data_IF_062017149194
#
_entry.id   IF_062017149194
#
_cell.length_a   1.000
_cell.length_b   1.000
_cell.length_c   1.000
_cell.angle_alpha   90.00
_cell.angle_beta   90.00
_cell.angle_gamma   90.00
#
_symmetry.space_group_name_H-M   'P 1'
#
loop_
_entity.id
_entity.type
_entity.pdbx_description
1 polymer ?
#
# COMPACT_ATOMS: atom_id res chain seq x y z
N UNK A 1 -3.21 -9.24 80.90
CA UNK A 1 -2.65 -8.05 79.97
C UNK A 1 -2.07 -7.99 79.07
N UNK A 2 -2.60 -7.48 77.83
CA UNK A 2 -2.03 -7.48 76.88
C UNK A 2 -1.31 -6.57 76.26
N UNK A 3 0.16 -6.50 75.60
CA UNK A 3 0.80 -5.30 74.89
C UNK A 3 0.27 -5.37 73.90
N UNK A 4 -0.55 -4.70 72.98
CA UNK A 4 0.16 -3.35 72.04
C UNK A 4 0.89 -3.33 71.07
N UNK A 5 0.05 -3.05 69.97
CA UNK A 5 0.34 -3.04 68.55
C UNK A 5 1.66 -2.80 68.09
N UNK A 6 2.58 -3.62 66.90
CA UNK A 6 3.11 -2.74 66.18
C UNK A 6 2.67 -2.89 64.92
N UNK A 7 2.21 -1.55 64.54
CA UNK A 7 2.01 -1.05 62.97
C UNK A 7 2.88 -0.78 62.22
N UNK A 8 3.62 -2.12 61.27
CA UNK A 8 4.25 -1.93 60.04
C UNK A 8 3.97 -1.22 59.30
N UNK A 9 4.12 -0.19 59.40
CA UNK A 9 4.21 1.09 58.14
C UNK A 9 4.80 0.50 57.10
N UNK A 10 3.87 -0.21 56.45
CA UNK A 10 4.68 -0.70 54.95
C UNK A 10 4.99 0.67 53.79
N UNK A 11 5.62 1.24 53.83
CA UNK A 11 6.23 2.50 53.18
C UNK A 11 5.86 1.78 51.15
N UNK A 12 4.74 3.07 50.99
CA UNK A 12 4.12 2.85 50.07
C UNK A 12 5.37 3.85 49.15
N UNK A 13 6.02 2.56 48.26
CA UNK A 13 6.77 3.30 47.26
C UNK A 13 5.84 2.85 46.19
N UNK A 14 4.84 3.98 46.09
CA UNK A 14 4.57 4.21 44.69
C UNK A 14 5.78 4.59 43.64
N UNK A 15 6.04 3.29 43.47
CA UNK A 15 6.83 4.12 41.94
C UNK A 15 6.56 4.69 40.42
N UNK A 16 7.03 5.28 40.40
CA UNK A 16 6.23 5.92 39.14
C UNK A 16 5.91 5.03 37.99
N UNK A 17 4.76 4.59 38.28
CA UNK A 17 4.09 3.47 37.10
C UNK A 17 3.70 4.69 36.00
N UNK A 18 4.68 5.42 34.97
CA UNK A 18 4.00 6.49 33.77
C UNK A 18 4.99 6.41 33.20
N UNK A 19 5.53 5.10 32.33
CA UNK A 19 6.82 4.88 31.25
C UNK A 19 5.98 3.76 30.70
N UNK A 20 4.84 3.45 30.16
CA UNK A 20 5.27 3.81 28.80
C UNK A 20 3.55 3.71 27.93
N UNK A 21 3.09 5.29 27.81
CA UNK A 21 2.20 5.23 26.57
C UNK A 21 3.34 5.35 25.36
N UNK A 22 3.36 3.83 24.95
CA UNK A 22 4.22 3.92 23.95
C UNK A 22 3.89 4.14 22.78
N UNK A 23 4.43 4.84 22.04
CA UNK A 23 3.79 5.94 20.63
C UNK A 23 3.60 4.53 19.70
N UNK A 24 2.56 4.29 19.76
CA UNK A 24 2.01 3.31 18.59
C UNK A 24 1.29 4.13 17.03
N UNK A 25 2.75 4.45 16.30
CA UNK A 25 2.53 4.62 15.17
C UNK A 25 2.36 3.60 13.94
N UNK A 26 1.52 2.53 14.71
CA UNK A 26 0.97 1.72 13.47
C UNK A 26 0.24 2.05 12.40
N UNK A 27 0.64 2.73 11.53
CA UNK A 27 -0.53 2.98 10.43
C UNK A 27 -1.16 1.53 10.30
N UNK A 28 -2.56 1.91 10.00
CA UNK A 28 -2.78 0.23 10.08
C UNK A 28 -3.86 0.75 8.79
N UNK A 29 -2.79 0.34 7.39
CA UNK A 29 -3.25 0.85 6.03
C UNK A 29 -4.11 0.16 5.37
N UNK A 30 -5.06 0.60 4.37
CA UNK A 30 -5.74 0.21 3.20
C UNK A 30 -5.38 -0.53 2.50
N UNK A 31 -5.89 -1.14 1.31
CA UNK A 31 -5.57 -1.78 0.16
C UNK A 31 -5.46 -1.22 -1.34
N UNK A 32 -4.78 0.19 -1.01
CA UNK A 32 -4.29 1.25 -2.27
C UNK A 32 -3.26 1.23 -2.36
N UNK A 33 -2.74 0.92 -3.41
CA UNK A 33 -1.46 0.79 -4.21
C UNK A 33 -1.49 2.67 -4.66
N UNK A 34 -0.21 2.82 -4.55
CA UNK A 34 0.01 4.70 -4.14
C UNK A 34 1.20 4.92 -5.72
N UNK A 35 2.05 3.90 -6.42
CA UNK A 35 3.17 3.68 -6.87
C UNK A 35 2.82 2.34 -8.03
N UNK A 36 3.52 2.75 -8.99
CA UNK A 36 3.87 1.55 -10.61
C UNK A 36 5.48 1.69 -10.68
N UNK A 37 6.16 0.41 -10.55
CA UNK A 37 7.70 0.11 -10.80
C UNK A 37 8.26 -0.05 -12.31
N UNK A 38 7.59 0.18 -13.02
CA UNK A 38 8.67 0.20 -14.24
C UNK A 38 10.00 0.07 -14.36
N UNK A 39 10.10 -1.45 -15.18
CA UNK A 39 11.63 -1.94 -15.79
C UNK A 39 11.52 -1.95 -16.96
N UNK A 40 13.00 -1.80 -17.33
CA UNK A 40 12.77 -2.26 -18.98
C UNK A 40 12.69 -1.08 -19.96
N UNK A 41 12.12 0.22 -19.37
CA UNK A 41 11.30 1.16 -19.65
C UNK A 41 12.80 2.44 -20.07
N UNK A 42 12.01 3.18 -21.04
CA UNK A 42 13.69 4.41 -21.39
C UNK A 42 12.55 5.94 -20.29
N UNK A 43 13.05 6.79 -20.60
CA UNK A 43 12.46 8.30 -19.86
C UNK A 43 11.57 8.79 -21.25
N UNK A 44 12.01 8.49 -22.43
CA UNK A 44 10.66 9.07 -23.82
C UNK A 44 9.75 8.27 -23.65
N UNK A 45 9.63 6.97 -23.33
CA UNK A 45 8.74 6.17 -23.34
C UNK A 45 7.52 6.26 -22.16
N UNK A 46 7.99 6.32 -20.80
CA UNK A 46 7.74 7.19 -19.70
C UNK A 46 7.09 8.47 -19.76
N UNK A 47 7.53 9.13 -20.43
CA UNK A 47 6.84 10.83 -20.13
C UNK A 47 5.57 11.25 -19.70
N UNK A 48 4.45 10.09 -19.99
CA UNK A 48 3.10 10.42 -19.86
C UNK A 48 2.64 8.90 -19.84
N UNK A 49 2.12 8.53 -18.84
CA UNK A 49 0.99 7.43 -18.68
C UNK A 49 -0.33 7.87 -18.39
N UNK A 50 -0.85 7.02 -19.06
CA UNK A 50 -2.47 6.73 -18.80
C UNK A 50 -2.93 5.62 -18.13
N UNK A 51 -3.75 6.22 -16.88
CA UNK A 51 -4.25 5.61 -15.97
C UNK A 51 -5.47 5.27 -16.25
N UNK A 52 -6.25 3.79 -16.78
CA UNK A 52 -7.53 4.12 -16.93
C UNK A 52 -8.49 3.18 -15.67
N UNK A 53 -9.69 3.63 -15.24
CA UNK A 53 -10.17 2.38 -14.76
C UNK A 53 -11.01 1.98 -14.63
N UNK A 54 -11.80 0.75 -14.43
CA UNK A 54 -12.93 -0.09 -15.00
C UNK A 54 -14.06 -0.87 -13.72
N UNK A 55 -14.87 -0.68 -13.70
CA UNK A 55 -15.69 -1.75 -13.25
C UNK A 55 -15.70 -3.49 -13.25
N UNK A 56 -15.11 -4.21 -12.53
CA UNK A 56 -14.60 -5.69 -12.49
C UNK A 56 -15.62 -6.27 -13.78
N UNK A 57 -15.13 -5.68 -14.95
CA UNK A 57 -16.29 -6.26 -15.97
C UNK A 57 -15.68 -6.23 -17.48
N UNK A 58 -14.35 -6.82 -17.77
CA UNK A 58 -13.73 -7.41 -18.76
C UNK A 58 -13.20 -6.47 -20.08
N UNK A 59 -12.74 -5.28 -18.83
CA UNK A 59 -11.78 -3.73 -19.50
C UNK A 59 -12.91 -3.27 -20.59
N UNK A 60 -14.12 -3.44 -21.02
CA UNK A 60 -14.73 -2.97 -22.20
C UNK A 60 -15.22 -1.53 -22.33
N UNK A 61 -15.45 -0.62 -21.23
CA UNK A 61 -15.88 0.57 -20.86
C UNK A 61 -15.18 1.29 -19.53
N UNK A 62 -13.49 2.32 -19.90
CA UNK A 62 -13.17 3.02 -18.89
C UNK A 62 -14.60 3.76 -18.17
N UNK A 63 -14.32 3.84 -16.82
CA UNK A 63 -15.26 4.55 -16.06
C UNK A 63 -14.94 6.13 -15.71
N UNK A 64 -13.20 5.87 -16.32
CA UNK A 64 -12.72 6.99 -15.28
C UNK A 64 -10.99 7.15 -16.14
N UNK A 65 -10.31 7.94 -16.27
CA UNK A 65 -9.01 7.81 -16.50
C UNK A 65 -8.58 9.34 -16.50
N UNK A 66 -7.19 9.23 -16.03
CA UNK A 66 -6.29 10.29 -15.58
C UNK A 66 -4.71 9.63 -16.23
N UNK A 67 -4.00 10.85 -16.70
CA UNK A 67 -2.39 11.03 -16.62
C UNK A 67 -1.65 11.18 -16.02
N UNK A 68 -0.58 10.35 -15.51
CA UNK A 68 0.70 10.59 -14.86
C UNK A 68 1.91 11.32 -15.81
N UNK A 69 2.20 12.39 -15.36
CA UNK A 69 3.39 12.91 -15.79
C UNK A 69 4.45 12.37 -15.40
N UNK A 70 5.44 11.92 -15.32
CA UNK A 70 7.19 11.15 -14.84
C UNK A 70 7.92 12.35 -15.07
N UNK A 71 8.06 12.82 -13.70
CA UNK A 71 8.57 13.89 -13.38
C UNK A 71 10.31 13.01 -13.58
N UNK A 72 10.45 12.92 -14.79
CA UNK A 72 11.97 12.14 -14.90
C UNK A 72 13.16 13.06 -14.66
N UNK A 73 13.87 12.40 -13.35
CA UNK A 73 15.19 12.29 -13.10
C UNK A 73 14.71 10.65 -13.02
N UNK A 74 15.51 10.08 -14.15
CA UNK A 74 15.86 8.38 -14.58
C UNK A 74 16.97 8.35 -13.97
N UNK A 75 17.07 8.27 -12.79
CA UNK A 75 18.19 7.61 -12.40
C UNK A 75 18.31 6.24 -11.99
N UNK A 76 17.40 5.72 -11.52
CA UNK A 76 16.83 4.60 -10.76
C UNK A 76 15.91 3.47 -12.53
N UNK A 77 16.52 1.80 -12.47
CA UNK A 77 15.84 0.82 -12.37
C UNK A 77 15.44 0.06 -11.94
N UNK A 78 14.23 -0.09 -11.12
CA UNK A 78 12.89 0.31 -11.16
C UNK A 78 12.71 1.91 -11.50
N UNK A 79 11.84 2.58 -12.73
CA UNK A 79 11.33 3.63 -12.47
C UNK A 79 10.52 3.63 -11.81
N UNK A 80 10.49 4.26 -10.69
CA UNK A 80 8.86 4.33 -9.62
C UNK A 80 8.08 5.88 -9.99
N UNK A 81 6.97 5.67 -10.49
CA UNK A 81 6.15 6.55 -10.71
C UNK A 81 5.02 6.59 -9.35
N UNK A 82 4.47 7.78 -8.97
CA UNK A 82 3.81 7.72 -8.01
C UNK A 82 2.38 8.55 -8.89
N UNK A 83 1.06 7.73 -8.18
CA UNK A 83 -0.54 7.79 -9.00
C UNK A 83 -1.21 8.90 -7.88
N UNK A 84 -1.92 9.86 -8.68
CA UNK A 84 -2.41 10.80 -7.81
C UNK A 84 -3.61 9.55 -7.27
N UNK A 85 -4.10 9.03 -8.38
CA UNK A 85 -5.56 8.37 -7.58
C UNK A 85 -4.79 7.12 -7.39
N UNK A 86 -4.94 6.17 -5.94
CA UNK A 86 -4.33 4.96 -5.97
C UNK A 86 -5.48 3.79 -7.22
N UNK A 87 -4.45 3.17 -6.95
CA UNK A 87 -5.25 1.84 -7.05
C UNK A 87 -5.91 1.09 -6.16
N UNK A 88 -6.87 0.67 -5.99
CA UNK A 88 -7.77 0.27 -5.37
C UNK A 88 -8.65 -1.35 -5.60
N UNK A 89 -8.69 -2.37 -4.46
CA UNK A 89 -9.21 -3.82 -5.25
C UNK A 89 -10.09 -3.93 -5.51
N UNK A 90 -11.19 -2.61 -5.14
CA UNK A 90 -12.87 -3.11 -5.86
C UNK A 90 -13.21 -2.53 -7.72
N UNK A 91 -11.69 -2.18 -8.09
CA UNK A 91 -12.03 -1.42 -9.73
C UNK A 91 -10.99 -2.55 -10.42
N UNK A 92 -10.83 -2.73 -11.90
CA UNK A 92 -9.83 -3.26 -12.43
C UNK A 92 -9.08 -1.98 -13.35
N UNK A 93 -7.96 -2.42 -13.61
CA UNK A 93 -7.12 -0.76 -13.80
C UNK A 93 -6.32 -1.17 -15.08
N UNK A 94 -6.50 -0.10 -16.16
CA UNK A 94 -5.47 -0.54 -17.22
C UNK A 94 -4.44 0.66 -17.29
N UNK A 95 -2.93 0.51 -17.04
CA UNK A 95 -1.89 1.60 -17.28
C UNK A 95 -1.35 1.24 -18.91
N UNK A 96 -1.73 2.52 -19.69
CA UNK A 96 -1.08 2.92 -20.94
C UNK A 96 0.27 3.29 -21.17
N UNK A 97 1.17 2.75 -21.81
CA UNK A 97 2.32 3.55 -21.78
C UNK A 97 2.47 3.88 -22.89
N UNK A 98 1.93 5.27 -23.27
CA UNK A 98 1.44 5.81 -25.00
C UNK A 98 2.73 5.76 -26.11
N UNK A 99 3.53 5.86 -25.70
CA UNK A 99 5.25 6.35 -26.28
C UNK A 99 5.60 5.09 -26.21
N UNK A 100 5.31 4.14 -26.02
CA UNK A 100 5.96 2.41 -26.00
C UNK A 100 4.44 2.14 -26.98
N UNK A 101 2.94 2.13 -26.77
CA UNK A 101 2.57 1.78 -27.55
C UNK A 101 2.16 0.24 -26.70
N UNK A 102 2.30 0.22 -25.64
CA UNK A 102 1.88 -0.99 -24.53
C UNK A 102 0.97 -0.61 -23.62
N UNK A 103 0.14 -1.58 -23.02
CA UNK A 103 -0.73 -2.19 -22.35
C UNK A 103 -0.87 -2.61 -21.26
N UNK A 104 -0.99 -2.46 -20.07
CA UNK A 104 -1.00 -3.83 -18.68
C UNK A 104 -2.60 -3.88 -18.18
N UNK A 105 -3.03 -4.53 -18.24
CA UNK A 105 -4.46 -4.91 -17.63
C UNK A 105 -3.80 -5.46 -16.47
N UNK A 106 -4.79 -5.03 -15.11
CA UNK A 106 -4.37 -4.77 -14.09
C UNK A 106 -5.75 -5.02 -13.25
N UNK A 107 -5.86 -6.72 -12.83
CA UNK A 107 -6.74 -7.29 -12.13
C UNK A 107 -7.39 -8.03 -10.76
N UNK A 108 -8.19 -8.86 -10.67
CA UNK A 108 -8.25 -10.32 -9.72
C UNK A 108 -7.10 -9.96 -8.33
N UNK A 109 -6.96 -8.64 -7.72
CA UNK A 109 -6.55 -8.67 -6.87
C UNK A 109 -6.99 -9.61 -5.28
N UNK A 110 -5.84 -10.05 -5.11
CA UNK A 110 -5.75 -10.90 -3.83
C UNK A 110 -5.37 -10.02 -2.32
N UNK A 111 -6.27 -10.21 -1.71
CA UNK A 111 -6.68 -9.19 -0.39
C UNK A 111 -6.09 -9.98 0.85
N UNK A 112 -5.37 -9.78 1.35
CA UNK A 112 -4.63 -10.11 2.73
C UNK A 112 -5.68 -9.35 3.72
N UNK A 113 -5.56 -9.66 4.92
CA UNK A 113 -6.55 -9.55 6.27
C UNK A 113 -5.45 -9.86 7.13
N UNK A 114 -5.47 -8.89 7.94
CA UNK A 114 -4.55 -9.11 9.82
C UNK A 114 -5.06 -8.07 10.45
N UNK A 115 -4.83 -8.66 11.89
CA UNK A 115 -4.94 -7.41 12.89
C UNK A 115 -3.53 -6.48 12.64
N UNK A 116 -3.87 -5.46 12.81
CA UNK A 116 -3.39 -4.27 13.24
C UNK A 116 -3.04 -4.66 14.62
N UNK A 117 -1.67 -4.61 14.96
CA UNK A 117 -0.63 -5.13 16.28
C UNK A 117 -0.65 -3.88 17.62
N UNK A 118 -1.84 -2.54 17.10
CA UNK A 118 -2.03 -1.51 18.52
C UNK A 118 -3.22 -1.40 18.25
N UNK A 119 -4.21 -1.66 17.00
CA UNK A 119 -5.06 -1.19 17.40
C UNK A 119 -6.12 -2.34 17.14
N UNK A 120 -7.32 -2.40 17.80
CA UNK A 120 -8.24 -3.41 17.81
C UNK A 120 -8.83 -3.44 16.33
N UNK A 121 -8.01 -2.67 15.27
CA UNK A 121 -8.42 -2.48 13.57
C UNK A 121 -8.36 -4.08 13.11
N UNK A 122 -8.96 -3.54 11.63
CA UNK A 122 -8.45 -5.42 10.92
C UNK A 122 -7.35 -3.94 9.70
N UNK A 123 -6.19 -4.54 8.96
CA UNK A 123 -5.75 -4.12 7.69
C UNK A 123 -6.35 -4.82 6.64
N UNK A 124 -6.24 -4.39 5.42
CA UNK A 124 -6.62 -4.85 4.56
C UNK A 124 -5.52 -4.63 3.63
N UNK A 125 -4.61 -5.07 3.18
CA UNK A 125 -3.31 -5.15 2.12
C UNK A 125 -3.88 -6.14 0.44
N UNK A 126 -3.30 -5.35 -0.56
CA UNK A 126 -2.80 -6.07 -1.80
C UNK A 126 -1.76 -7.03 -1.33
N UNK A 127 -2.03 -7.98 -1.52
CA UNK A 127 -1.23 -9.52 -1.46
C UNK A 127 -0.78 -9.89 -2.64
N UNK A 128 -1.44 -9.52 -3.59
CA UNK A 128 -1.22 -10.07 -4.96
C UNK A 128 -2.52 -9.44 -6.61
N UNK A 129 -1.97 -9.26 -7.62
CA UNK A 129 -2.73 -9.23 -8.59
C UNK A 129 -2.48 -9.38 -10.00
N UNK A 130 -3.56 -10.04 -10.59
CA UNK A 130 -2.96 -10.56 -12.13
C UNK A 130 -2.44 -9.38 -13.02
N UNK A 131 -1.78 -9.53 -13.83
CA UNK A 131 -1.12 -8.65 -14.50
C UNK A 131 -1.27 -8.60 -16.15
N UNK A 132 -2.16 -8.73 -17.10
CA UNK A 132 -1.92 -9.65 -18.52
C UNK A 132 -2.33 -10.95 -18.45
N UNK A 133 -3.05 -11.49 -17.65
CA UNK A 133 -3.43 -12.67 -17.41
C UNK A 133 -2.76 -13.51 -16.65
N UNK A 134 -1.35 -12.60 -16.06
CA UNK A 134 -0.69 -13.69 -15.00
C UNK A 134 -0.64 -13.36 -13.93
N UNK A 135 -0.67 -14.21 -12.87
CA UNK A 135 -0.70 -13.78 -11.39
C UNK A 135 0.30 -13.72 -10.61
N UNK A 136 0.63 -12.36 -9.78
CA UNK A 136 1.78 -11.58 -9.29
C UNK A 136 1.44 -11.57 -7.47
N UNK A 137 2.36 -12.05 -6.76
CA UNK A 137 2.11 -11.95 -5.01
C UNK A 137 2.76 -10.82 -5.06
N UNK A 138 2.67 -9.50 -4.26
CA UNK A 138 3.19 -8.57 -4.05
C UNK A 138 4.55 -8.67 -2.86
N UNK A 139 5.65 -8.41 -3.10
CA UNK A 139 6.50 -8.17 -2.02
C UNK A 139 6.56 -6.90 -1.55
N UNK A 140 6.09 -5.75 -1.93
CA UNK A 140 6.18 -4.58 -2.31
C UNK A 140 4.90 -3.89 -1.63
N UNK A 141 4.70 -3.80 -0.35
CA UNK A 141 2.70 -3.18 -0.19
C UNK A 141 2.01 -2.03 -0.76
N UNK A 142 2.86 -1.40 -1.33
CA UNK A 142 2.75 -0.29 -2.18
C UNK A 142 2.85 -0.09 -3.93
N UNK A 143 3.46 -1.27 -4.37
CA UNK A 143 3.54 -0.61 -6.33
C UNK A 143 3.62 -2.24 -6.81
N UNK A 144 3.22 -1.81 -7.96
CA UNK A 144 2.95 -2.38 -8.79
C UNK A 144 4.00 -2.85 -9.75
N UNK A 145 4.63 -3.88 -10.18
CA UNK A 145 5.73 -3.72 -11.17
C UNK A 145 5.16 -4.34 -12.18
N UNK A 146 6.18 -3.77 -13.27
CA UNK A 146 5.45 -3.49 -14.79
C UNK A 146 7.24 -3.95 -15.53
N UNK A 147 7.12 -5.03 -16.28
CA UNK A 147 8.05 -5.30 -17.54
C UNK A 147 7.91 -5.29 -18.68
N UNK A 148 8.80 -4.86 -19.24
CA UNK A 148 8.85 -5.24 -20.68
C UNK A 148 8.97 -5.99 -21.60
#
# INVERSE_FOLDING_TARGET
>A
MRPASIIAVCLTLTGSALVLQSCCKSLCIDDNIFAVDFQGFTAMEMEKIKVLRYNQSSFAKAIDSYYVSTNIILTNNPTRVYLDNPIVSDFDFRIVVENAGLSYNISDFLIEKGDCACSQGTYKRIAGYNLNGVQFTTARQYAIEIKK
#
